data_IF_169921443717
#
_entry.id   IF_169921443717
#
_cell.length_a   1.000
_cell.length_b   1.000
_cell.length_c   1.000
_cell.angle_alpha   90.00
_cell.angle_beta   90.00
_cell.angle_gamma   90.00
#
_symmetry.space_group_name_H-M   'P 1'
#
loop_
_entity.id
_entity.type
_entity.pdbx_description
1 polymer ?
#
# COMPACT_ATOMS: atom_id res chain seq x y z
N UNK A 1 -3.54 39.68 -16.09
CA UNK A 1 -3.37 39.40 -14.94
C UNK A 1 -3.85 37.75 -15.02
N UNK A 2 -2.98 36.77 -15.58
CA UNK A 2 -3.92 35.58 -15.95
C UNK A 2 -4.40 34.82 -14.59
N UNK A 3 -5.43 34.87 -14.35
CA UNK A 3 -6.43 33.81 -13.37
C UNK A 3 -6.00 32.13 -13.80
N UNK A 4 -5.07 31.90 -13.44
CA UNK A 4 -4.89 30.43 -13.08
C UNK A 4 -5.29 29.67 -12.00
N UNK A 5 -5.94 29.90 -11.04
CA UNK A 5 -5.89 28.98 -9.49
C UNK A 5 -7.42 28.50 -9.89
N UNK A 6 -8.37 28.29 -10.78
CA UNK A 6 -9.90 27.87 -11.02
C UNK A 6 -9.65 26.31 -11.06
N UNK A 7 -7.89 25.85 -11.24
CA UNK A 7 -8.49 23.89 -11.42
C UNK A 7 -7.64 23.31 -10.64
N UNK A 8 -7.14 24.16 -9.46
CA UNK A 8 -6.69 23.12 -8.03
C UNK A 8 -8.28 23.01 -7.62
N UNK A 9 -8.68 22.23 -7.97
CA UNK A 9 -9.58 21.08 -7.50
C UNK A 9 -8.76 20.28 -6.65
N UNK A 10 -8.61 20.45 -5.15
CA UNK A 10 -7.99 19.42 -4.73
C UNK A 10 -8.09 18.09 -4.78
N UNK A 11 -7.56 17.07 -5.48
CA UNK A 11 -7.97 16.09 -5.47
C UNK A 11 -8.57 15.39 -4.10
N UNK A 12 -9.90 15.09 -4.25
CA UNK A 12 -10.30 14.68 -2.98
C UNK A 12 -10.41 13.30 -2.63
N UNK A 13 -8.83 12.89 -1.76
CA UNK A 13 -8.20 11.72 -1.21
C UNK A 13 -9.63 11.00 -0.93
N UNK A 14 -10.35 10.37 -0.99
CA UNK A 14 -11.69 9.33 -0.76
C UNK A 14 -10.87 7.72 -0.28
N UNK A 15 -10.73 7.66 0.84
CA UNK A 15 -10.79 6.59 1.63
C UNK A 15 -11.40 5.59 1.50
N UNK A 16 -11.32 4.06 1.13
CA UNK A 16 -12.31 3.39 0.64
C UNK A 16 -12.39 2.00 2.16
N UNK A 17 -11.16 1.78 2.40
CA UNK A 17 -10.74 0.76 3.14
C UNK A 17 -9.81 0.63 4.10
N UNK A 18 -9.58 -0.08 4.92
CA UNK A 18 -8.06 -0.75 5.68
C UNK A 18 -8.11 -2.19 6.19
N UNK A 19 -6.60 -2.55 6.11
CA UNK A 19 -6.96 -4.01 6.45
C UNK A 19 -5.35 -4.37 7.15
N UNK A 20 -5.03 -5.54 8.04
CA UNK A 20 -4.06 -5.55 9.14
C UNK A 20 -3.51 -6.92 8.60
N UNK A 21 -2.61 -7.59 8.34
CA UNK A 21 -2.32 -8.71 7.88
C UNK A 21 -0.80 -9.04 9.06
N UNK A 22 -0.62 -9.83 9.87
CA UNK A 22 0.18 -10.50 10.48
C UNK A 22 1.32 -11.58 9.14
N UNK A 23 1.83 -10.84 8.64
CA UNK A 23 2.30 -11.35 7.16
C UNK A 23 3.33 -12.61 7.47
N UNK A 24 3.93 -11.99 8.95
CA UNK A 24 5.87 -12.70 9.64
C UNK A 24 6.33 -13.10 8.20
N UNK A 25 6.99 -14.42 7.86
CA UNK A 25 8.01 -15.03 6.28
C UNK A 25 7.41 -15.34 5.57
N UNK A 26 5.78 -15.32 5.33
CA UNK A 26 5.30 -15.82 4.26
C UNK A 26 4.52 -14.87 3.59
N UNK A 27 4.30 -14.86 2.27
CA UNK A 27 3.49 -13.95 1.32
C UNK A 27 2.02 -14.26 2.04
N UNK A 28 1.59 -12.92 2.22
CA UNK A 28 -0.48 -13.21 2.17
C UNK A 28 -0.60 -11.87 0.98
N UNK A 29 -1.56 -12.15 0.81
CA UNK A 29 -2.75 -11.65 0.04
C UNK A 29 -3.46 -10.50 0.63
N UNK A 30 -3.51 -9.15 0.02
CA UNK A 30 -4.14 -8.44 0.92
C UNK A 30 -4.97 -7.91 -0.14
N UNK A 31 -6.73 -7.99 0.41
CA UNK A 31 -7.67 -7.64 -0.24
C UNK A 31 -7.63 -6.20 -0.78
N UNK A 32 -7.13 -5.80 -2.18
CA UNK A 32 -7.70 -4.70 -2.93
C UNK A 32 -8.62 -4.20 -3.11
N UNK A 33 -9.52 -3.00 -2.22
CA UNK A 33 -10.89 -2.68 -2.18
C UNK A 33 -10.92 -2.33 -3.74
N UNK A 34 -12.33 -2.58 -4.58
CA UNK A 34 -12.33 -2.29 -5.67
C UNK A 34 -12.39 -0.79 -5.75
N UNK A 35 -11.86 -0.39 -6.89
CA UNK A 35 -11.34 1.34 -7.41
C UNK A 35 -10.22 1.78 -6.76
N UNK A 36 -9.26 1.30 -5.68
CA UNK A 36 -8.38 1.65 -5.42
C UNK A 36 -7.63 2.51 -6.10
N UNK A 37 -7.09 3.52 -6.01
CA UNK A 37 -5.88 3.70 -6.86
C UNK A 37 -4.81 3.96 -6.00
N UNK A 38 -4.68 4.03 -4.98
CA UNK A 38 -3.32 4.14 -3.90
C UNK A 38 -3.56 3.03 -2.57
N UNK A 39 -2.76 2.89 -1.91
CA UNK A 39 -2.59 2.20 -0.81
C UNK A 39 -1.45 3.05 0.19
N UNK A 40 -1.91 2.68 1.11
CA UNK A 40 -0.60 3.16 2.25
C UNK A 40 -0.36 2.06 3.04
N UNK A 41 0.72 1.80 3.23
CA UNK A 41 1.38 1.10 4.19
C UNK A 41 2.27 1.17 5.22
N UNK A 42 2.13 0.80 6.27
CA UNK A 42 2.88 0.80 7.90
C UNK A 42 3.14 -0.43 7.89
N UNK A 43 4.26 -0.94 8.30
CA UNK A 43 4.53 -1.83 9.17
C UNK A 43 5.26 -2.12 10.35
N UNK A 44 4.64 -2.99 11.72
CA UNK A 44 5.14 -2.94 12.71
C UNK A 44 5.27 -4.09 12.82
N UNK A 45 6.98 -4.32 14.16
CA UNK A 45 7.53 -5.45 14.16
C UNK A 45 8.59 -6.07 13.75
N UNK A 46 8.62 -5.39 12.51
CA UNK A 46 9.64 -6.37 11.47
C UNK A 46 9.57 -5.08 9.97
N UNK A 47 10.37 -5.16 9.56
CA UNK A 47 10.18 -4.81 7.89
C UNK A 47 9.07 -5.66 7.37
N UNK A 48 8.85 -4.65 6.04
CA UNK A 48 7.78 -5.16 5.08
C UNK A 48 8.36 -5.07 3.66
N UNK A 49 7.89 -5.88 3.12
CA UNK A 49 8.43 -6.43 1.53
C UNK A 49 7.12 -6.10 0.82
N UNK A 50 6.95 -5.45 -0.44
CA UNK A 50 5.34 -5.74 -1.14
C UNK A 50 5.61 -5.99 -2.71
N UNK A 51 4.65 -6.65 -3.19
CA UNK A 51 4.65 -6.74 -4.15
C UNK A 51 3.25 -6.27 -5.19
N UNK A 52 2.99 -5.18 -5.90
CA UNK A 52 1.54 -4.64 -6.74
C UNK A 52 1.49 -5.97 -7.98
N UNK A 53 0.23 -5.92 -7.95
CA UNK A 53 -0.17 -6.58 -9.14
C UNK A 53 0.64 -7.94 -9.68
N UNK A 54 1.46 -8.69 -8.33
CA UNK A 54 2.20 -9.30 -8.75
C UNK A 54 1.46 -10.93 -8.40
N UNK A 55 1.87 -11.88 -7.98
CA UNK A 55 1.83 -13.29 -7.84
C UNK A 55 1.60 -13.99 -6.17
N UNK A 56 2.84 -12.89 -5.56
CA UNK A 56 3.45 -13.39 -4.24
C UNK A 56 4.42 -12.34 -4.15
N UNK A 57 4.67 -12.13 -2.99
CA UNK A 57 5.86 -11.16 -2.27
C UNK A 57 6.66 -12.35 -1.57
N UNK A 58 7.79 -11.48 -1.84
CA UNK A 58 9.50 -12.17 -1.50
C UNK A 58 10.07 -10.79 -0.81
N UNK A 59 11.23 -11.35 0.14
CA UNK A 59 12.51 -10.34 0.37
C UNK A 59 12.91 -9.49 -0.43
N UNK A 60 12.67 -10.07 -2.26
CA UNK A 60 13.47 -9.35 -3.07
C UNK A 60 12.56 -8.39 -3.59
N UNK A 61 11.11 -8.68 -3.27
CA UNK A 61 10.22 -7.48 -4.03
C UNK A 61 10.38 -6.40 -4.07
N UNK A 62 9.86 -5.57 -4.84
CA UNK A 62 10.65 -4.27 -5.27
C UNK A 62 9.99 -2.84 -3.96
N UNK A 63 8.91 -3.01 -3.44
CA UNK A 63 8.27 -2.89 -2.08
C UNK A 63 8.69 -3.28 -0.68
N UNK A 64 9.55 -1.57 -0.16
CA UNK A 64 10.49 -1.97 0.87
C UNK A 64 9.48 -0.84 1.73
N UNK A 65 9.19 -1.33 3.35
CA UNK A 65 8.72 -0.65 4.44
C UNK A 65 9.97 -0.80 5.11
N UNK A 66 10.54 -0.05 5.97
CA UNK A 66 11.40 -0.39 7.18
C UNK A 66 10.60 -0.44 8.48
N UNK A 67 10.93 -0.94 9.71
CA UNK A 67 9.85 -1.70 11.04
C UNK A 67 9.59 -0.11 11.15
N UNK A 68 7.95 0.51 11.82
CA UNK A 68 7.21 1.45 11.83
C UNK A 68 7.81 2.52 11.09
N UNK A 69 7.84 2.12 9.88
CA UNK A 69 8.11 2.98 8.74
C UNK A 69 6.33 2.88 8.05
N UNK A 70 6.46 4.30 7.70
CA UNK A 70 4.66 4.10 6.47
C UNK A 70 5.25 4.87 4.83
N UNK A 71 4.81 3.88 4.27
CA UNK A 71 5.17 4.58 2.80
C UNK A 71 3.40 4.56 2.10
N UNK A 72 2.98 6.09 1.03
CA UNK A 72 1.83 5.95 0.24
C UNK A 72 2.35 5.80 -1.20
N UNK A 73 2.26 5.01 -1.87
CA UNK A 73 2.02 4.59 -3.70
C UNK A 73 0.65 4.81 -3.98
N UNK A 74 1.00 5.59 -5.66
CA UNK A 74 -0.51 6.03 -6.38
C UNK A 74 -0.10 7.03 -6.95
N UNK A 75 -0.77 7.02 -7.72
CA UNK A 75 -1.75 6.59 -8.12
C UNK A 75 -1.50 5.29 -8.96
N UNK A 76 -2.27 4.68 -8.91
CA UNK A 76 -1.97 3.42 -9.80
C UNK A 76 -3.81 2.87 -10.41
N UNK A 77 -3.19 2.70 -12.02
CA UNK A 77 -4.73 2.82 -12.12
C UNK A 77 -5.27 1.53 -12.57
N UNK A 78 -4.35 0.66 -12.44
CA UNK A 78 -4.44 -0.60 -12.42
C UNK A 78 -4.09 -1.67 -11.12
N UNK A 79 -4.20 -1.01 -9.84
CA UNK A 79 -3.79 -2.11 -8.48
C UNK A 79 -5.31 -2.52 -8.21
N UNK A 80 -4.98 -4.15 -8.73
CA UNK A 80 -5.71 -5.41 -8.45
C UNK A 80 -5.26 -6.59 -7.43
N UNK A 81 -3.70 -6.61 -7.42
CA UNK A 81 -3.61 -7.25 -6.66
C UNK A 81 -2.54 -6.49 -5.82
N UNK A 82 -2.11 -7.17 -4.32
CA UNK A 82 -1.41 -6.19 -3.27
C UNK A 82 -0.65 -7.81 -2.55
N UNK A 83 0.65 -8.05 -2.48
CA UNK A 83 0.94 -8.85 -1.68
C UNK A 83 1.76 -8.58 -0.53
N UNK A 84 2.22 -8.94 0.79
CA UNK A 84 3.00 -8.28 1.62
C UNK A 84 3.70 -9.63 2.29
N UNK A 85 5.33 -9.44 2.41
CA UNK A 85 6.17 -10.55 3.29
C UNK A 85 6.45 -9.88 4.25
N UNK A 86 6.90 -10.00 5.61
CA UNK A 86 7.66 -9.58 6.18
C UNK A 86 9.32 -9.86 6.55
N UNK A 87 10.06 -9.27 6.87
CA UNK A 87 11.31 -9.72 6.77
C UNK A 87 11.92 -10.66 8.56
N UNK A 88 10.35 -10.77 9.38
CA UNK A 88 11.01 -11.80 10.45
C UNK A 88 9.39 -11.91 11.23
N UNK A 89 9.42 -13.02 11.98
CA UNK A 89 8.27 -13.22 12.24
C UNK A 89 7.03 -12.74 13.01
N UNK A 90 7.50 -11.45 13.29
CA UNK A 90 6.57 -10.56 14.09
C UNK A 90 6.15 -9.28 13.27
N UNK A 91 6.20 -9.73 11.66
CA UNK A 91 6.17 -8.79 11.11
C UNK A 91 4.81 -8.47 11.06
N UNK A 92 4.17 -7.57 10.97
CA UNK A 92 2.43 -6.81 10.69
C UNK A 92 2.37 -5.92 10.13
N UNK A 93 1.27 -5.92 8.85
CA UNK A 93 1.29 -4.64 7.62
C UNK A 93 0.11 -4.09 7.88
N UNK A 94 -0.01 -3.17 7.87
CA UNK A 94 -1.43 -2.25 8.24
C UNK A 94 -1.66 -1.52 6.75
N UNK A 95 -2.35 -1.52 6.00
CA UNK A 95 -2.58 -0.96 4.26
C UNK A 95 -3.84 -0.85 4.55
N UNK A 96 -3.87 0.74 4.32
CA UNK A 96 -5.04 1.60 3.64
C UNK A 96 -5.30 1.47 2.46
N UNK A 97 -6.57 1.90 1.75
CA UNK A 97 -6.60 2.01 0.06
C UNK A 97 -7.63 3.40 -0.12
N UNK A 98 -7.15 4.17 -0.93
CA UNK A 98 -7.48 5.54 -1.25
C UNK A 98 -8.02 5.45 -2.82
N UNK A 99 -8.44 6.47 -2.71
CA UNK A 99 -9.03 6.79 -4.57
C UNK A 99 -9.24 8.20 -4.68
N UNK A 100 -7.98 8.45 -5.86
CA UNK A 100 -8.40 9.72 -6.42
C UNK A 100 -8.99 10.27 -7.68
#
# INVERSE_FOLDING_TARGET
MPKYYKDLVPYLMTYLSGSTAACGTSSTEIDVTAKATIFDIHAEGAAVYYEVNGTAATTTSPGYVPQDGHWSVGPLDNLSTLFVIGAGTAAVAHVEFNQI
#
